data_IF_105141145733
#
_entry.id   IF_105141145733
#
_cell.length_a   1.000
_cell.length_b   1.000
_cell.length_c   1.000
_cell.angle_alpha   90.00
_cell.angle_beta   90.00
_cell.angle_gamma   90.00
#
_symmetry.space_group_name_H-M   'P 1'
#
loop_
_entity.id
_entity.type
_entity.pdbx_description
1 polymer ?
#
# COMPACT_ATOMS: atom_id res chain seq x y z
N UNK A 1 12.95 -15.45 -6.74
CA UNK A 1 13.81 -14.06 -7.01
C UNK A 1 14.47 -13.22 -6.15
N UNK A 2 13.78 -12.24 -5.47
CA UNK A 2 14.91 -11.61 -4.42
C UNK A 2 15.41 -12.26 -3.53
N UNK A 3 14.45 -13.25 -2.82
CA UNK A 3 14.90 -14.37 -1.48
C UNK A 3 15.92 -15.33 -2.25
N UNK A 4 15.90 -15.50 -4.23
CA UNK A 4 17.07 -16.30 -4.64
C UNK A 4 18.11 -15.89 -4.15
N UNK A 5 18.03 -14.26 -4.21
CA UNK A 5 19.47 -13.64 -4.68
C UNK A 5 19.70 -12.96 -6.01
N UNK A 6 18.65 -12.63 -6.34
CA UNK A 6 18.90 -12.58 -7.77
C UNK A 6 18.40 -10.64 -7.95
N UNK A 7 17.98 -10.15 -6.76
CA UNK A 7 18.33 -8.47 -7.06
C UNK A 7 17.66 -7.82 -5.96
N UNK A 8 17.10 -6.77 -5.81
CA UNK A 8 16.27 -6.10 -5.45
C UNK A 8 15.05 -6.04 -6.15
N UNK A 9 14.04 -4.80 -5.10
CA UNK A 9 13.09 -4.20 -5.55
C UNK A 9 12.57 -3.45 -4.90
N UNK A 10 11.05 -2.58 -5.19
CA UNK A 10 10.44 -1.93 -4.33
C UNK A 10 9.04 -2.62 -3.61
N UNK A 11 8.55 -2.53 -2.72
CA UNK A 11 7.17 -3.27 -2.44
C UNK A 11 6.47 -2.48 -1.88
N UNK A 12 4.64 -2.05 -2.62
CA UNK A 12 3.84 -1.54 -1.50
C UNK A 12 3.53 -1.83 0.02
N UNK A 13 3.91 -0.57 0.75
CA UNK A 13 3.70 -1.19 2.05
C UNK A 13 2.53 -2.53 2.90
N UNK A 14 1.33 -1.99 2.03
CA UNK A 14 0.41 -3.32 2.19
C UNK A 14 0.39 -4.81 1.86
N UNK A 15 1.73 -5.09 1.11
CA UNK A 15 1.93 -6.25 0.63
C UNK A 15 3.72 -6.46 1.39
N UNK A 16 4.20 -5.62 2.49
CA UNK A 16 4.98 -6.17 3.01
C UNK A 16 4.60 -6.92 4.38
N UNK A 17 5.27 -7.77 5.18
CA UNK A 17 4.48 -8.59 6.18
C UNK A 17 5.09 -8.02 7.79
N UNK A 18 4.52 -8.20 8.54
CA UNK A 18 4.70 -7.58 9.46
C UNK A 18 6.06 -7.57 10.23
N UNK A 19 6.55 -8.37 10.03
CA UNK A 19 8.38 -9.11 10.25
C UNK A 19 9.20 -8.11 9.48
N UNK A 20 10.14 -7.62 10.01
CA UNK A 20 11.32 -6.77 9.30
C UNK A 20 11.81 -7.92 7.88
N UNK A 21 12.19 -9.45 8.64
CA UNK A 21 12.57 -10.61 7.77
C UNK A 21 12.01 -11.84 7.63
N UNK A 22 11.70 -12.19 6.50
CA UNK A 22 11.05 -13.22 6.15
C UNK A 22 11.63 -13.76 5.32
N UNK A 23 11.68 -15.46 5.33
CA UNK A 23 11.92 -16.06 3.92
C UNK A 23 13.24 -15.52 3.23
N UNK A 24 13.68 -15.23 4.08
CA UNK A 24 15.42 -14.73 3.18
C UNK A 24 14.77 -13.91 2.63
N UNK A 25 13.97 -13.13 3.08
CA UNK A 25 14.05 -11.33 2.80
C UNK A 25 14.35 -10.17 3.70
N UNK A 26 14.84 -9.32 3.59
CA UNK A 26 14.97 -8.37 4.62
C UNK A 26 13.93 -6.91 3.96
N UNK A 27 12.79 -6.13 4.83
CA UNK A 27 12.30 -4.95 4.59
C UNK A 27 12.86 -3.90 4.71
N UNK A 28 12.96 -2.84 4.18
CA UNK A 28 13.75 -1.91 5.02
C UNK A 28 12.85 -0.26 4.37
N UNK A 29 13.17 0.43 4.90
CA UNK A 29 12.15 2.01 4.32
C UNK A 29 12.72 2.50 3.78
N UNK A 30 12.72 2.87 2.43
CA UNK A 30 13.27 3.74 1.70
C UNK A 30 13.14 5.46 2.23
N UNK A 31 13.99 5.66 2.27
CA UNK A 31 14.22 7.52 2.35
C UNK A 31 14.36 8.63 1.60
N UNK A 32 14.44 9.59 1.92
CA UNK A 32 14.82 10.62 0.81
C UNK A 32 14.60 10.71 -0.36
N UNK A 33 13.54 10.82 -0.96
CA UNK A 33 12.42 10.89 -0.32
C UNK A 33 11.69 9.56 0.07
N UNK A 34 10.41 9.82 0.73
CA UNK A 34 10.12 8.26 0.86
C UNK A 34 9.11 7.85 -0.57
N UNK A 35 9.54 6.80 -0.91
CA UNK A 35 8.30 6.64 -2.38
C UNK A 35 7.11 6.59 -2.24
N UNK A 36 6.05 7.26 -2.70
CA UNK A 36 4.24 6.88 -2.55
C UNK A 36 3.64 6.59 -3.88
N UNK A 37 2.53 6.05 -3.98
CA UNK A 37 1.64 6.20 -4.77
C UNK A 37 0.41 6.28 -4.29
N UNK A 38 -0.51 6.96 -5.37
CA UNK A 38 -2.05 7.27 -5.00
C UNK A 38 -2.33 5.94 -5.67
N UNK A 39 -4.06 5.47 -4.66
CA UNK A 39 -4.76 3.99 -4.97
C UNK A 39 -5.85 4.90 -5.15
N UNK A 40 -6.64 4.90 -6.63
CA UNK A 40 -7.84 5.24 -6.54
C UNK A 40 -8.81 4.10 -7.23
N UNK A 41 -9.88 5.17 -6.85
CA UNK A 41 -11.37 4.13 -7.59
C UNK A 41 -11.82 5.25 -8.75
N UNK A 42 -11.71 4.21 -9.91
CA UNK A 42 -12.01 4.59 -11.27
C UNK A 42 -13.14 3.89 -11.98
N UNK A 43 -14.41 4.57 -12.13
CA UNK A 43 -15.52 4.61 -12.87
C UNK A 43 -15.80 5.03 -13.71
N UNK A 44 -16.62 4.94 -14.90
CA UNK A 44 -16.66 5.46 -16.22
C UNK A 44 -17.33 6.61 -15.99
N UNK A 45 -17.28 7.75 -16.89
CA UNK A 45 -17.87 8.45 -16.58
C UNK A 45 -19.53 9.09 -17.12
N UNK A 46 -20.49 9.37 -16.82
CA UNK A 46 -21.80 9.33 -16.59
C UNK A 46 -22.46 7.80 -16.33
N UNK A 47 -21.88 7.02 -16.03
CA UNK A 47 -22.08 5.75 -14.98
C UNK A 47 -23.67 5.82 -14.14
N UNK A 48 -24.86 5.64 -14.43
CA UNK A 48 -26.23 5.91 -13.19
C UNK A 48 -25.90 5.13 -12.20
N UNK A 49 -24.87 4.81 -11.67
CA UNK A 49 -24.44 3.77 -10.59
C UNK A 49 -23.21 4.39 -9.70
N UNK A 50 -23.18 6.05 -10.22
CA UNK A 50 -22.09 6.65 -9.83
C UNK A 50 -22.71 7.13 -8.23
N UNK A 51 -23.68 7.37 -7.62
CA UNK A 51 -23.52 7.43 -6.36
C UNK A 51 -23.42 6.25 -5.57
N UNK A 52 -23.16 5.20 -6.10
CA UNK A 52 -23.01 3.71 -5.55
C UNK A 52 -21.45 3.74 -5.38
N UNK A 53 -20.85 4.24 -6.25
CA UNK A 53 -19.19 3.63 -6.20
C UNK A 53 -18.43 5.42 -5.62
N UNK A 54 -19.40 6.52 -5.72
CA UNK A 54 -18.49 7.04 -4.59
C UNK A 54 -19.11 7.10 -2.85
N UNK A 55 -19.77 6.37 -2.59
CA UNK A 55 -20.08 5.93 -1.78
C UNK A 55 -19.12 4.94 -0.83
N UNK A 56 -18.93 4.02 -2.10
CA UNK A 56 -17.67 2.29 -2.08
C UNK A 56 -16.34 3.41 -1.86
N UNK A 57 -16.11 4.42 -2.45
CA UNK A 57 -14.83 5.33 -2.58
C UNK A 57 -14.92 5.95 -1.29
N UNK A 58 -15.53 6.55 -0.70
CA UNK A 58 -15.96 6.96 0.45
C UNK A 58 -15.67 5.97 1.82
N UNK A 59 -16.43 4.98 1.53
CA UNK A 59 -16.08 3.98 2.60
C UNK A 59 -14.59 3.29 2.63
N UNK A 60 -14.23 2.79 1.98
CA UNK A 60 -12.61 2.73 1.62
C UNK A 60 -11.42 3.36 2.12
N UNK A 61 -11.99 5.44 2.02
CA UNK A 61 -11.32 5.87 2.22
C UNK A 61 -11.03 6.10 3.35
N UNK A 62 -12.26 6.26 3.98
CA UNK A 62 -12.81 6.38 5.41
C UNK A 62 -11.84 5.21 6.65
N UNK A 63 -11.54 4.01 5.99
CA UNK A 63 -11.12 2.93 6.79
C UNK A 63 -9.53 2.93 6.14
N UNK A 64 -9.18 3.62 5.44
CA UNK A 64 -7.80 3.29 4.99
C UNK A 64 -6.54 4.60 5.43
N UNK A 65 -7.79 6.00 5.95
CA UNK A 65 -7.42 6.95 6.48
C UNK A 65 -6.31 7.24 7.82
N UNK A 66 -5.32 7.41 7.98
CA UNK A 66 -4.60 7.22 8.92
C UNK A 66 -3.70 5.77 9.06
N UNK A 67 -3.84 4.56 8.11
CA UNK A 67 -3.75 3.29 8.18
C UNK A 67 -1.89 3.27 8.36
N UNK A 68 -1.41 3.99 7.70
CA UNK A 68 0.27 3.79 7.58
C UNK A 68 0.83 4.55 8.82
N UNK A 69 0.35 5.45 8.86
CA UNK A 69 0.50 5.73 10.64
C UNK A 69 1.03 5.14 11.66
N UNK A 70 -0.20 3.95 11.63
CA UNK A 70 -0.08 3.04 12.82
C UNK A 70 1.09 1.95 12.42
N UNK A 71 0.99 1.21 11.24
CA UNK A 71 1.41 0.49 10.77
C UNK A 71 2.99 0.75 10.34
N UNK A 72 4.00 1.35 9.72
CA UNK A 72 5.30 1.51 9.79
C UNK A 72 6.04 1.71 10.80
N UNK A 73 5.06 2.26 12.20
CA UNK A 73 6.20 2.14 13.52
C UNK A 73 6.75 0.74 13.80
N UNK A 74 6.29 -0.62 13.44
CA UNK A 74 6.30 -1.56 13.80
C UNK A 74 7.80 -2.31 13.10
N UNK A 75 7.72 -2.58 12.10
CA UNK A 75 8.97 -2.64 10.95
C UNK A 75 10.19 -2.15 10.88
N UNK A 76 10.14 -0.89 11.80
CA UNK A 76 11.80 -0.50 12.31
C UNK A 76 12.89 -1.42 12.94
#
# INVERSE_FOLDING_TARGET
MVAAGSGITLLPALAVPPERKRDGVVYLPCIKPEPRRTIGLVYRPGSPLRSRYEQLAEAIRARMDGHFDKVLKQAV
#
